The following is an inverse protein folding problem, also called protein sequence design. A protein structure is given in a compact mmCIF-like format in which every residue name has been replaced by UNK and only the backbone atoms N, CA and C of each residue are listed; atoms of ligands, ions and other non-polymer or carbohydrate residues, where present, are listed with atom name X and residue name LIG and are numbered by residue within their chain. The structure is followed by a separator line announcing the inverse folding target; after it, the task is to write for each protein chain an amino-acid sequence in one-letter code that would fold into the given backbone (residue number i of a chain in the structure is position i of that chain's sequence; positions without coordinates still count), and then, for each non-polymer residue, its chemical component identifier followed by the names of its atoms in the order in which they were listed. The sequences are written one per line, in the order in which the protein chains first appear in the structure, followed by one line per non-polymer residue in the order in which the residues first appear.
data_IF_714490796429
#
_entry.id   IF_714490796429
#
_cell.length_a   1.000
_cell.length_b   1.000
_cell.length_c   1.000
_cell.angle_alpha   90.00
_cell.angle_beta   90.00
_cell.angle_gamma   90.00
#
_symmetry.space_group_name_H-M   'P 1'
#
loop_
_entity.id
_entity.type
_entity.pdbx_description
1 polymer ?
#
# COMPACT_ATOMS: atom_id res chain seq x y z
N UNK A 1 1.10 -10.24 -76.43
CA UNK A 1 1.97 -10.33 -77.79
C UNK A 1 3.06 -11.01 -78.11
N UNK A 2 3.55 -11.74 -78.96
CA UNK A 2 4.98 -12.23 -79.55
C UNK A 2 5.14 -12.63 -79.63
N UNK A 3 5.79 -13.43 -81.26
CA UNK A 3 6.47 -15.02 -81.44
C UNK A 3 7.04 -15.20 -82.53
N UNK A 4 7.88 -15.30 -82.54
CA UNK A 4 9.04 -16.17 -83.65
C UNK A 4 10.01 -17.32 -82.97
N UNK A 5 9.90 -18.31 -83.27
CA UNK A 5 9.43 -19.41 -84.67
C UNK A 5 10.54 -19.98 -85.26
N UNK A 6 10.52 -21.22 -85.43
CA UNK A 6 11.37 -22.33 -86.02
C UNK A 6 11.75 -22.43 -87.47
N UNK A 7 12.90 -23.22 -87.86
CA UNK A 7 12.85 -23.07 -89.61
C UNK A 7 14.25 -24.40 -89.66
N UNK A 8 13.76 -25.19 -90.38
CA UNK A 8 14.14 -26.83 -90.81
C UNK A 8 14.42 -26.86 -92.40
N UNK A 9 15.62 -27.25 -92.80
CA UNK A 9 15.88 -27.26 -94.08
C UNK A 9 16.01 -28.88 -94.79
N UNK A 10 16.32 -29.24 -95.16
CA UNK A 10 16.57 -31.11 -95.70
C UNK A 10 16.79 -30.69 -97.40
N UNK A 11 17.93 -31.31 -98.04
CA UNK A 11 17.99 -32.05 -99.16
C UNK A 11 18.83 -33.23 -99.75
N UNK A 12 18.88 -33.88 -100.71
CA UNK A 12 19.19 -35.45 -100.67
C UNK A 12 19.43 -35.38 -102.66
N UNK A 13 20.71 -35.50 -102.84
CA UNK A 13 20.36 -35.94 -104.55
C UNK A 13 21.40 -37.39 -104.62
N UNK A 14 21.54 -37.93 -106.31
CA UNK A 14 21.93 -38.84 -106.36
C UNK A 14 21.65 -38.97 -108.05
N UNK A 15 21.98 -39.68 -109.51
CA UNK A 15 23.10 -40.92 -109.24
C UNK A 15 23.50 -40.78 -110.91
N UNK A 16 24.45 -41.95 -110.90
CA UNK A 16 24.84 -43.03 -112.01
C UNK A 16 25.92 -43.57 -112.60
N UNK A 17 26.09 -45.22 -112.90
CA UNK A 17 27.62 -45.63 -113.49
C UNK A 17 27.11 -46.26 -115.05
N UNK A 18 28.01 -47.36 -115.70
CA UNK A 18 28.50 -48.26 -115.15
C UNK A 18 29.87 -48.99 -116.21
N UNK A 19 30.69 -50.23 -115.76
CA UNK A 19 30.93 -51.06 -117.18
C UNK A 19 32.05 -51.26 -118.15
N UNK A 20 32.81 -52.24 -118.17
CA UNK A 20 32.48 -54.15 -118.18
C UNK A 20 34.15 -54.60 -118.69
N UNK A 21 33.77 -56.04 -118.82
CA UNK A 21 34.61 -57.00 -118.91
C UNK A 21 35.15 -57.59 -120.45
N UNK A 22 35.96 -58.59 -120.46
CA UNK A 22 35.86 -59.62 -121.28
C UNK A 22 37.12 -61.06 -121.01
N UNK A 23 36.63 -62.17 -121.39
CA UNK A 23 37.92 -63.57 -121.46
C UNK A 23 37.84 -64.69 -122.22
N UNK A 24 38.60 -65.01 -122.79
CA UNK A 24 38.92 -66.59 -123.42
C UNK A 24 40.52 -67.29 -123.47
N UNK A 25 40.36 -68.38 -123.40
CA UNK A 25 39.99 -69.68 -123.39
C UNK A 25 40.25 -71.32 -123.28
N UNK A 26 40.79 -72.24 -122.28
CA UNK A 26 41.08 -73.57 -122.75
C UNK A 26 42.58 -74.37 -122.58
N UNK A 27 42.34 -75.47 -122.65
CA UNK A 27 42.85 -76.27 -121.04
C UNK A 27 43.17 -77.86 -121.65
N UNK A 28 43.26 -78.62 -120.58
CA UNK A 28 43.63 -80.31 -120.60
C UNK A 28 44.64 -81.09 -121.08
N UNK A 29 45.55 -81.78 -120.26
CA UNK A 29 44.77 -83.22 -118.89
C UNK A 29 45.96 -84.18 -118.98
N UNK A 30 46.21 -84.99 -118.27
CA UNK A 30 46.28 -85.27 -116.89
C UNK A 30 47.23 -86.80 -116.20
N UNK A 31 47.83 -86.96 -115.10
CA UNK A 31 48.50 -87.28 -114.32
C UNK A 31 50.35 -87.56 -114.19
N UNK A 32 51.17 -87.60 -113.02
CA UNK A 32 51.52 -88.54 -112.30
C UNK A 32 52.73 -89.17 -112.75
N UNK A 33 54.03 -89.70 -112.01
CA UNK A 33 54.17 -90.68 -111.01
C UNK A 33 55.76 -89.49 -110.06
N UNK A 34 56.28 -90.62 -109.11
CA UNK A 34 56.51 -90.03 -107.50
C UNK A 34 58.31 -89.70 -107.45
N UNK A 35 58.48 -89.77 -106.02
CA UNK A 35 58.72 -89.10 -104.76
C UNK A 35 60.05 -88.93 -104.01
N UNK A 36 60.22 -88.82 -103.00
CA UNK A 36 61.76 -88.59 -101.88
C UNK A 36 62.22 -87.40 -102.13
N UNK A 37 63.24 -86.73 -101.22
CA UNK A 37 63.30 -87.04 -99.66
C UNK A 37 64.73 -85.98 -99.58
N UNK A 38 65.61 -85.69 -98.46
CA UNK A 38 65.01 -84.43 -97.63
C UNK A 38 66.65 -84.08 -96.43
N UNK A 39 65.99 -83.67 -95.37
CA UNK A 39 66.43 -83.36 -94.30
C UNK A 39 67.60 -81.53 -94.00
N UNK A 40 68.20 -81.08 -92.88
CA UNK A 40 68.86 -79.88 -93.13
C UNK A 40 70.23 -80.00 -92.02
N UNK A 41 70.54 -78.96 -91.10
CA UNK A 41 69.93 -77.83 -90.51
C UNK A 41 71.08 -77.07 -89.40
N UNK A 42 70.52 -76.01 -88.74
CA UNK A 42 71.67 -74.99 -87.88
C UNK A 42 72.97 -73.53 -88.29
N UNK A 43 72.86 -72.83 -88.02
CA UNK A 43 72.42 -71.96 -86.78
C UNK A 43 73.34 -71.08 -85.52
N UNK A 44 73.32 -69.68 -85.43
CA UNK A 44 73.62 -69.13 -84.37
C UNK A 44 74.34 -68.00 -84.39
N UNK A 45 74.18 -67.13 -83.70
CA UNK A 45 74.99 -66.03 -83.23
C UNK A 45 75.86 -65.07 -83.34
N UNK A 46 76.08 -63.56 -82.66
CA UNK A 46 77.20 -62.78 -81.69
C UNK A 46 77.20 -61.83 -81.45
N UNK A 47 77.93 -61.15 -80.64
CA UNK A 47 78.57 -59.81 -80.60
C UNK A 47 80.15 -59.73 -80.23
N UNK A 48 81.22 -59.16 -79.75
CA UNK A 48 82.19 -58.91 -79.88
C UNK A 48 83.41 -59.45 -80.80
N UNK A 49 84.40 -58.80 -81.20
CA UNK A 49 85.89 -58.71 -81.65
C UNK A 49 86.35 -59.80 -82.48
N UNK A 50 86.70 -59.54 -83.92
CA UNK A 50 88.18 -59.25 -83.44
C UNK A 50 88.62 -58.84 -85.18
N UNK A 51 89.29 -57.45 -85.50
CA UNK A 51 89.58 -57.13 -86.64
C UNK A 51 89.65 -57.44 -88.21
N UNK A 52 89.53 -56.86 -89.07
CA UNK A 52 90.44 -56.49 -90.52
C UNK A 52 90.04 -56.93 -91.72
N UNK A 53 89.61 -56.28 -92.47
CA UNK A 53 90.35 -56.47 -94.08
C UNK A 53 89.50 -57.55 -94.95
N UNK A 54 89.01 -57.56 -96.16
CA UNK A 54 89.61 -56.59 -97.20
C UNK A 54 88.39 -56.75 -98.52
N UNK A 55 88.46 -55.54 -99.55
CA UNK A 55 88.13 -56.02 -100.78
C UNK A 55 86.90 -56.94 -100.98
N UNK A 56 86.64 -56.31 -102.39
CA UNK A 56 86.53 -56.80 -103.73
C UNK A 56 87.26 -58.71 -104.36
N UNK A 57 86.65 -58.64 -104.88
CA UNK A 57 86.45 -58.15 -106.82
C UNK A 57 85.49 -59.22 -106.94
N UNK A 58 84.92 -59.22 -108.55
CA UNK A 58 84.42 -60.14 -110.07
C UNK A 58 84.91 -60.36 -110.29
N UNK A 59 84.78 -61.99 -111.09
CA UNK A 59 85.68 -62.63 -111.87
C UNK A 59 85.66 -62.15 -113.47
N UNK A 60 86.17 -61.97 -114.16
CA UNK A 60 86.85 -61.28 -115.23
C UNK A 60 86.94 -62.67 -116.50
N UNK A 61 86.75 -62.62 -117.40
CA UNK A 61 87.50 -63.40 -118.60
C UNK A 61 88.30 -63.31 -118.29
N UNK A 62 89.67 -64.05 -119.53
CA UNK A 62 89.24 -64.63 -120.41
C UNK A 62 90.04 -65.64 -120.92
N UNK A 63 90.16 -66.75 -121.46
CA UNK A 63 90.00 -66.26 -123.12
C UNK A 63 90.43 -67.80 -123.97
N UNK A 64 90.30 -67.06 -125.41
CA UNK A 64 89.75 -68.27 -126.15
C UNK A 64 90.31 -69.90 -126.65
N UNK A 65 89.42 -70.81 -126.78
CA UNK A 65 89.54 -71.69 -127.36
C UNK A 65 88.90 -72.39 -128.47
N UNK A 66 89.30 -72.18 -129.48
CA UNK A 66 88.12 -72.05 -131.10
C UNK A 66 87.48 -73.92 -131.05
N UNK A 67 85.86 -73.66 -131.35
CA UNK A 67 85.66 -74.72 -132.02
C UNK A 67 84.22 -73.98 -132.55
N UNK A 68 83.49 -74.72 -133.29
CA UNK A 68 82.64 -74.05 -134.34
C UNK A 68 80.55 -74.50 -133.95
N UNK A 69 79.95 -73.33 -134.55
CA UNK A 69 78.86 -73.41 -134.33
C UNK A 69 77.98 -74.19 -133.19
N UNK A 70 77.09 -73.70 -132.30
CA UNK A 70 76.55 -74.72 -131.65
C UNK A 70 74.84 -73.55 -131.43
N UNK A 71 73.66 -74.47 -131.52
CA UNK A 71 72.36 -73.86 -131.31
C UNK A 71 72.29 -74.82 -129.99
N UNK A 72 71.85 -74.12 -128.94
CA UNK A 72 71.50 -73.83 -127.54
C UNK A 72 69.83 -74.62 -127.16
N UNK A 73 69.78 -75.24 -126.88
CA UNK A 73 68.84 -76.53 -127.27
C UNK A 73 68.41 -76.55 -125.40
N UNK A 74 67.12 -75.54 -124.98
CA UNK A 74 66.26 -75.53 -123.96
C UNK A 74 65.36 -76.84 -123.74
N UNK A 75 65.84 -77.44 -122.56
CA UNK A 75 64.52 -78.32 -122.43
C UNK A 75 63.85 -77.63 -121.29
N UNK A 76 62.59 -77.23 -121.73
CA UNK A 76 61.88 -76.33 -120.44
C UNK A 76 60.79 -77.65 -119.99
N UNK A 77 61.27 -78.35 -119.01
CA UNK A 77 60.08 -79.31 -118.88
C UNK A 77 58.94 -78.72 -117.91
N UNK A 78 57.87 -78.92 -118.62
CA UNK A 78 55.98 -78.17 -118.38
C UNK A 78 56.17 -79.40 -117.15
N UNK A 79 56.37 -78.90 -115.93
CA UNK A 79 55.66 -79.90 -115.05
C UNK A 79 54.29 -79.36 -114.68
N UNK A 80 53.68 -79.17 -116.18
CA UNK A 80 51.94 -79.33 -115.51
C UNK A 80 51.54 -80.39 -115.16
N UNK A 81 50.77 -80.62 -114.24
CA UNK A 81 50.76 -82.20 -113.49
C UNK A 81 49.89 -82.92 -113.89
N UNK A 82 49.92 -83.21 -115.07
CA UNK A 82 48.89 -83.81 -116.02
C UNK A 82 49.71 -83.96 -117.53
N UNK A 83 49.60 -86.06 -117.46
CA UNK A 83 50.18 -86.84 -118.66
C UNK A 83 49.42 -85.96 -119.48
N UNK A 84 49.91 -85.37 -121.06
CA UNK A 84 51.52 -86.10 -121.06
C UNK A 84 52.92 -85.35 -120.96
N UNK A 85 53.21 -85.66 -121.13
CA UNK A 85 54.87 -85.16 -120.64
C UNK A 85 55.36 -84.85 -122.35
N UNK A 86 54.56 -83.47 -122.56
CA UNK A 86 55.31 -83.48 -124.29
C UNK A 86 56.86 -82.52 -123.90
N UNK A 87 57.74 -83.15 -124.84
CA UNK A 87 58.84 -82.77 -124.65
C UNK A 87 58.96 -81.70 -126.29
N UNK A 88 58.49 -80.26 -125.83
CA UNK A 88 58.83 -79.07 -127.16
C UNK A 88 59.58 -78.37 -127.09
N UNK A 89 60.91 -79.10 -127.64
CA UNK A 89 62.08 -78.38 -128.19
C UNK A 89 61.97 -77.00 -128.71
N UNK A 90 61.95 -76.16 -128.19
CA UNK A 90 61.90 -74.47 -128.56
C UNK A 90 63.45 -74.23 -128.96
N UNK A 91 64.00 -73.93 -129.94
CA UNK A 91 65.38 -73.58 -130.75
C UNK A 91 65.26 -71.68 -130.40
N UNK A 92 65.88 -71.35 -129.24
CA UNK A 92 66.10 -70.31 -129.19
C UNK A 92 67.44 -69.42 -129.43
N UNK A 93 67.22 -68.32 -130.17
CA UNK A 93 68.52 -67.95 -130.98
C UNK A 93 69.54 -67.21 -129.60
N UNK A 94 70.64 -67.31 -129.29
CA UNK A 94 71.65 -66.76 -128.28
C UNK A 94 71.38 -65.03 -127.97
N UNK A 95 70.61 -64.28 -128.74
CA UNK A 95 69.84 -63.27 -128.93
C UNK A 95 69.05 -63.13 -128.19
N UNK A 96 67.69 -64.12 -128.24
CA UNK A 96 66.21 -63.80 -127.96
C UNK A 96 66.57 -64.10 -126.15
N UNK A 97 67.08 -65.31 -125.51
CA UNK A 97 67.38 -65.69 -124.39
C UNK A 97 68.41 -64.68 -123.44
N UNK A 98 69.00 -63.54 -124.56
CA UNK A 98 70.00 -62.14 -123.73
C UNK A 98 68.76 -61.57 -123.39
N UNK A 99 67.81 -61.17 -123.81
CA UNK A 99 66.33 -60.29 -123.80
C UNK A 99 65.48 -60.26 -122.83
N UNK A 100 65.49 -61.66 -123.16
CA UNK A 100 64.14 -62.23 -121.63
C UNK A 100 65.32 -62.64 -120.32
N UNK A 101 66.24 -62.68 -120.18
CA UNK A 101 67.18 -62.71 -118.90
C UNK A 101 67.72 -60.91 -118.90
N UNK A 102 67.31 -60.47 -119.71
CA UNK A 102 67.48 -58.40 -119.63
C UNK A 102 66.15 -58.28 -118.92
N UNK A 103 64.76 -58.01 -119.45
CA UNK A 103 63.62 -58.27 -118.84
C UNK A 103 63.42 -58.93 -117.49
N UNK A 104 63.52 -59.95 -117.08
CA UNK A 104 63.58 -60.54 -116.34
C UNK A 104 64.18 -59.74 -114.43
N UNK A 105 65.28 -59.59 -114.98
CA UNK A 105 66.09 -58.74 -114.40
C UNK A 105 65.54 -57.33 -114.08
N UNK A 106 65.16 -56.57 -114.96
CA UNK A 106 64.77 -55.15 -115.18
C UNK A 106 63.44 -55.25 -114.19
N UNK A 107 62.26 -56.69 -114.79
CA UNK A 107 60.81 -56.88 -113.87
C UNK A 107 61.28 -56.76 -112.44
N UNK A 108 62.66 -57.72 -111.93
CA UNK A 108 62.71 -57.73 -110.76
C UNK A 108 63.33 -56.34 -109.79
N UNK A 109 64.15 -55.56 -110.54
CA UNK A 109 64.63 -53.93 -110.05
C UNK A 109 63.53 -53.34 -110.12
N UNK A 110 62.72 -53.38 -110.96
CA UNK A 110 61.50 -52.33 -110.95
C UNK A 110 60.26 -52.74 -109.69
N UNK A 111 60.40 -54.04 -109.31
CA UNK A 111 59.02 -54.72 -108.22
C UNK A 111 60.42 -54.00 -106.76
N UNK A 112 61.62 -54.57 -106.80
CA UNK A 112 62.54 -54.28 -105.50
C UNK A 112 62.51 -52.65 -105.71
N UNK A 113 62.75 -52.27 -106.61
CA UNK A 113 62.41 -50.41 -106.34
C UNK A 113 61.11 -49.98 -106.10
N UNK A 114 60.32 -50.52 -105.80
CA UNK A 114 58.62 -50.31 -105.73
C UNK A 114 58.30 -50.76 -104.45
N UNK A 115 59.00 -51.85 -104.05
CA UNK A 115 59.11 -52.67 -102.57
C UNK A 115 59.61 -51.48 -101.95
N UNK A 116 61.02 -51.15 -102.15
CA UNK A 116 62.18 -50.27 -101.34
C UNK A 116 61.32 -48.89 -100.81
N UNK A 117 60.53 -48.35 -102.15
CA UNK A 117 59.75 -47.21 -102.07
C UNK A 117 58.19 -47.47 -101.38
N UNK A 118 57.92 -48.65 -100.78
CA UNK A 118 56.68 -48.55 -100.78
C UNK A 118 56.73 -49.01 -99.01
N UNK A 119 57.80 -49.47 -98.94
CA UNK A 119 58.37 -49.74 -96.87
C UNK A 119 58.52 -48.41 -96.83
N UNK A 120 59.66 -46.82 -97.47
CA UNK A 120 59.71 -46.28 -97.15
C UNK A 120 58.77 -45.30 -96.58
N UNK A 121 57.54 -45.12 -97.60
CA UNK A 121 56.65 -44.18 -97.16
C UNK A 121 55.66 -44.99 -96.29
N UNK A 122 55.80 -46.01 -96.36
CA UNK A 122 54.85 -46.97 -94.52
C UNK A 122 55.74 -46.44 -93.46
N UNK A 123 56.96 -46.73 -93.68
CA UNK A 123 57.52 -46.35 -91.92
C UNK A 123 57.81 -44.76 -92.21
N UNK A 124 57.70 -44.11 -93.03
CA UNK A 124 57.83 -42.57 -92.62
C UNK A 124 56.30 -42.47 -92.30
N UNK A 125 54.88 -42.79 -92.82
CA UNK A 125 53.83 -42.67 -92.37
C UNK A 125 53.28 -43.44 -91.14
N UNK A 126 54.23 -43.95 -90.98
CA UNK A 126 53.99 -44.39 -88.99
C UNK A 126 54.97 -43.86 -88.20
N UNK A 127 55.76 -43.54 -88.75
CA UNK A 127 56.55 -42.15 -87.99
C UNK A 127 55.72 -41.29 -87.99
N UNK A 128 55.11 -40.45 -88.53
CA UNK A 128 54.28 -39.53 -88.92
C UNK A 128 53.31 -40.03 -87.92
N UNK A 129 52.33 -41.09 -87.68
CA UNK A 129 51.08 -41.32 -86.80
C UNK A 129 51.56 -41.93 -85.80
N UNK A 130 52.99 -41.77 -85.65
CA UNK A 130 53.30 -41.97 -84.03
C UNK A 130 54.00 -41.13 -83.55
N UNK A 131 54.80 -39.80 -84.40
CA UNK A 131 55.34 -38.53 -83.73
C UNK A 131 53.40 -37.74 -83.66
N UNK A 132 52.54 -37.97 -84.48
CA UNK A 132 51.12 -37.21 -84.04
C UNK A 132 50.59 -37.87 -82.86
N UNK A 133 50.47 -39.14 -82.53
CA UNK A 133 50.04 -39.88 -81.59
C UNK A 133 50.92 -39.40 -80.19
N UNK A 134 52.18 -39.11 -80.29
CA UNK A 134 52.90 -39.07 -79.06
C UNK A 134 52.49 -37.32 -78.45
N UNK A 135 52.38 -36.46 -79.65
CA UNK A 135 52.18 -35.06 -79.86
C UNK A 135 50.70 -34.46 -79.66
N UNK A 136 49.99 -35.59 -79.63
CA UNK A 136 48.12 -35.74 -79.24
C UNK A 136 48.02 -35.98 -77.43
N UNK A 137 48.94 -37.06 -77.12
CA UNK A 137 49.20 -37.15 -75.89
C UNK A 137 49.85 -36.80 -75.05
N UNK A 138 50.94 -35.64 -75.58
CA UNK A 138 51.42 -34.21 -74.80
C UNK A 138 50.24 -33.38 -74.51
N UNK A 139 50.02 -32.89 -75.66
CA UNK A 139 48.81 -32.14 -75.96
C UNK A 139 47.59 -31.93 -74.87
N UNK A 140 47.36 -33.78 -75.04
CA UNK A 140 46.00 -33.82 -73.81
C UNK A 140 46.65 -33.75 -72.53
N UNK A 141 48.04 -34.15 -72.06
CA UNK A 141 48.42 -34.28 -70.86
C UNK A 141 48.45 -32.81 -70.71
N UNK A 142 49.39 -31.77 -71.68
CA UNK A 142 48.94 -30.10 -71.29
C UNK A 142 47.60 -29.63 -70.83
N UNK A 143 46.68 -29.70 -71.33
CA UNK A 143 45.17 -29.69 -71.24
C UNK A 143 44.88 -30.17 -70.20
N UNK A 144 44.99 -31.62 -69.49
CA UNK A 144 44.78 -31.99 -68.31
C UNK A 144 45.14 -31.37 -66.96
N UNK A 145 46.58 -30.69 -67.51
CA UNK A 145 47.36 -29.71 -66.64
C UNK A 145 46.45 -28.69 -66.34
N UNK A 146 45.91 -27.57 -67.39
CA UNK A 146 45.46 -26.78 -67.40
C UNK A 146 43.92 -27.13 -66.66
N UNK A 147 43.33 -27.85 -66.99
CA UNK A 147 42.09 -28.19 -66.48
C UNK A 147 42.03 -28.79 -65.02
N UNK A 148 43.39 -29.15 -64.85
CA UNK A 148 43.39 -29.51 -63.27
C UNK A 148 43.61 -27.77 -62.55
N UNK A 149 44.70 -27.51 -62.87
CA UNK A 149 45.18 -25.91 -62.20
C UNK A 149 43.44 -24.84 -62.43
N UNK A 150 42.37 -24.88 -63.10
CA UNK A 150 41.35 -24.25 -63.50
C UNK A 150 40.55 -24.66 -62.57
N UNK A 151 40.15 -26.25 -62.32
CA UNK A 151 39.88 -26.54 -61.25
C UNK A 151 40.05 -26.17 -59.78
N UNK A 152 41.39 -26.41 -59.59
CA UNK A 152 41.76 -25.67 -57.93
C UNK A 152 41.75 -24.64 -57.86
N UNK A 153 41.99 -23.45 -58.96
CA UNK A 153 41.29 -21.81 -58.66
C UNK A 153 40.14 -22.06 -58.49
N UNK A 154 39.31 -22.63 -59.07
CA UNK A 154 37.52 -22.74 -58.84
C UNK A 154 37.30 -22.95 -57.90
N UNK A 155 37.94 -24.13 -57.26
CA UNK A 155 38.02 -24.41 -55.52
C UNK A 155 38.11 -23.88 -54.67
N UNK A 156 39.69 -23.06 -54.68
CA UNK A 156 39.87 -21.24 -54.19
C UNK A 156 38.67 -20.63 -53.72
N UNK A 157 38.50 -20.38 -54.91
CA UNK A 157 37.26 -19.20 -55.14
C UNK A 157 36.29 -19.90 -54.85
N UNK A 158 35.77 -20.40 -54.76
CA UNK A 158 34.28 -20.94 -54.04
C UNK A 158 34.67 -21.28 -52.35
N UNK A 159 36.13 -21.20 -51.80
CA UNK A 159 36.32 -21.49 -50.80
C UNK A 159 36.68 -20.04 -49.95
N UNK A 160 36.93 -19.02 -50.69
CA UNK A 160 36.47 -17.80 -50.97
C UNK A 160 35.75 -16.87 -50.95
N UNK A 161 34.61 -17.25 -51.19
CA UNK A 161 32.90 -17.10 -51.34
C UNK A 161 32.53 -17.56 -50.07
N UNK A 162 32.87 -18.45 -49.64
CA UNK A 162 32.24 -19.66 -48.97
C UNK A 162 32.76 -18.91 -46.83
N UNK A 163 34.04 -18.27 -46.85
CA UNK A 163 34.89 -17.26 -46.29
C UNK A 163 34.27 -16.20 -46.02
N UNK A 164 33.87 -15.65 -47.16
CA UNK A 164 33.02 -14.45 -47.41
C UNK A 164 31.94 -13.94 -46.97
N UNK A 165 31.45 -15.27 -47.29
CA UNK A 165 29.61 -15.39 -46.92
C UNK A 165 29.65 -16.02 -45.31
N UNK A 166 30.54 -16.44 -44.34
CA UNK A 166 30.31 -16.88 -43.90
C UNK A 166 31.04 -15.74 -42.89
N UNK A 167 31.64 -14.97 -42.91
CA UNK A 167 32.11 -13.78 -42.33
C UNK A 167 30.86 -12.39 -42.70
N UNK A 168 29.96 -12.52 -43.93
CA UNK A 168 29.39 -11.00 -43.44
C UNK A 168 27.94 -11.49 -42.93
N UNK A 169 27.90 -13.00 -42.37
CA UNK A 169 26.96 -13.80 -42.03
C UNK A 169 26.83 -13.90 -40.28
N UNK A 170 28.28 -13.81 -39.61
CA UNK A 170 28.87 -13.09 -38.44
C UNK A 170 28.82 -12.04 -38.47
N UNK A 171 29.29 -11.06 -39.34
CA UNK A 171 28.85 -9.57 -39.21
C UNK A 171 27.71 -8.91 -38.50
N UNK A 172 26.63 -9.80 -39.41
CA UNK A 172 25.18 -10.10 -39.80
C UNK A 172 24.82 -10.39 -38.09
N UNK A 173 24.92 -11.42 -37.76
CA UNK A 173 24.66 -11.85 -36.14
C UNK A 173 25.10 -11.10 -35.17
N UNK A 174 26.49 -10.05 -34.79
CA UNK A 174 27.10 -9.60 -34.00
C UNK A 174 26.36 -8.54 -34.37
N UNK A 175 26.22 -7.37 -35.28
CA UNK A 175 25.21 -6.57 -35.72
C UNK A 175 23.94 -6.52 -34.83
N UNK A 176 23.45 -8.06 -35.45
CA UNK A 176 21.78 -8.06 -34.79
C UNK A 176 22.23 -7.76 -33.14
N UNK A 177 22.80 -8.34 -32.84
CA UNK A 177 23.33 -9.08 -31.33
C UNK A 177 23.22 -7.73 -30.45
N UNK A 178 23.87 -6.95 -31.27
CA UNK A 178 24.57 -5.69 -30.82
C UNK A 178 22.97 -5.15 -30.23
N UNK A 179 22.19 -5.15 -31.53
CA UNK A 179 20.88 -4.02 -31.91
C UNK A 179 19.81 -4.83 -30.44
N UNK A 180 19.93 -5.89 -30.65
CA UNK A 180 19.19 -6.62 -29.45
C UNK A 180 19.69 -6.21 -27.89
N UNK A 181 20.86 -6.07 -27.54
CA UNK A 181 21.16 -5.69 -26.50
C UNK A 181 20.94 -4.01 -26.39
N UNK A 182 21.70 -3.57 -27.51
CA UNK A 182 20.84 -1.89 -27.07
C UNK A 182 19.30 -1.73 -26.63
N UNK A 183 18.25 -2.69 -26.97
CA UNK A 183 16.76 -2.80 -27.34
C UNK A 183 16.82 -2.94 -26.02
N UNK A 184 17.56 -4.09 -25.01
CA UNK A 184 17.36 -4.62 -23.98
C UNK A 184 17.74 -3.52 -22.82
N UNK A 185 18.85 -2.78 -23.04
CA UNK A 185 19.33 -1.77 -22.50
C UNK A 185 18.32 -0.29 -22.26
N UNK A 186 17.90 -0.48 -23.25
CA UNK A 186 16.63 0.86 -23.36
C UNK A 186 15.69 0.35 -22.62
N UNK A 187 14.66 -1.11 -22.31
CA UNK A 187 13.92 -1.48 -21.94
C UNK A 187 13.90 -0.99 -20.33
N UNK A 188 14.94 -2.30 -19.89
CA UNK A 188 15.53 -1.67 -18.40
C UNK A 188 15.74 -0.42 -17.88
N UNK A 189 16.54 0.21 -18.83
CA UNK A 189 16.51 2.18 -18.39
C UNK A 189 15.03 2.74 -18.36
N UNK A 190 13.57 2.28 -18.73
CA UNK A 190 12.61 2.68 -18.75
C UNK A 190 11.93 1.94 -17.39
N UNK A 191 11.98 0.80 -17.38
CA UNK A 191 11.91 0.17 -16.43
C UNK A 191 12.33 0.78 -15.04
N UNK A 192 13.76 0.93 -15.04
CA UNK A 192 14.32 1.49 -13.60
C UNK A 192 13.56 3.03 -13.85
N UNK A 193 13.73 4.07 -14.54
CA UNK A 193 13.12 5.28 -14.80
C UNK A 193 11.32 5.03 -14.29
N UNK A 194 10.67 4.28 -14.47
CA UNK A 194 9.24 4.12 -14.00
C UNK A 194 9.26 3.54 -12.70
N UNK A 195 10.05 2.80 -12.15
CA UNK A 195 10.20 1.87 -10.81
C UNK A 195 10.89 3.70 -9.53
N UNK A 196 11.59 4.20 -10.28
CA UNK A 196 11.72 5.53 -9.88
C UNK A 196 10.69 6.60 -9.26
N UNK A 197 9.80 6.92 -10.39
CA UNK A 197 8.85 7.63 -10.41
C UNK A 197 8.06 6.91 -9.64
N UNK A 198 7.27 5.70 -9.62
CA UNK A 198 6.58 5.02 -8.99
C UNK A 198 7.11 4.91 -7.12
N UNK A 199 8.14 5.10 -6.91
CA UNK A 199 8.57 5.20 -5.98
C UNK A 199 8.76 6.30 -5.16
N UNK A 200 9.32 7.59 -5.90
CA UNK A 200 8.79 8.68 -5.82
C UNK A 200 7.43 9.24 -5.35
N UNK A 201 6.89 8.73 -6.36
CA UNK A 201 4.97 9.11 -5.78
C UNK A 201 4.40 8.38 -4.37
N UNK A 202 4.93 7.47 -4.17
CA UNK A 202 4.38 6.71 -2.93
C UNK A 202 5.39 6.91 -1.94
N UNK A 203 6.30 7.42 -1.78
CA UNK A 203 6.94 8.60 -0.70
C UNK A 203 6.36 9.86 -0.76
N UNK A 204 6.19 10.29 -1.23
CA UNK A 204 4.99 12.04 -1.55
C UNK A 204 4.34 11.69 -0.98
N UNK A 205 3.19 10.82 -1.14
CA UNK A 205 1.98 10.14 -0.72
C UNK A 205 2.19 9.88 0.68
N UNK A 206 3.39 9.26 1.22
CA UNK A 206 3.40 8.77 2.60
C UNK A 206 3.81 10.06 3.22
N UNK A 207 4.04 11.30 2.45
CA UNK A 207 4.64 12.41 3.71
C UNK A 207 3.14 13.22 3.08
N UNK A 208 2.85 13.32 2.43
CA UNK A 208 0.96 14.09 2.69
C UNK A 208 0.37 13.66 3.87
N UNK A 209 0.13 11.72 3.97
CA UNK A 209 -0.28 11.17 4.65
C UNK A 209 0.26 10.88 6.07
N UNK A 210 1.38 11.47 6.21
CA UNK A 210 1.98 12.11 7.49
C UNK A 210 1.64 13.56 8.40
N UNK A 211 1.74 14.51 7.00
CA UNK A 211 1.39 15.88 7.17
C UNK A 211 -0.07 15.62 7.83
N UNK A 212 -0.99 15.23 7.00
CA UNK A 212 -2.86 14.60 7.41
C UNK A 212 -2.63 14.35 8.61
N UNK A 213 -1.89 13.11 9.33
CA UNK A 213 -1.66 12.96 10.43
C UNK A 213 -1.20 13.73 11.36
N UNK A 214 -0.61 14.53 11.27
CA UNK A 214 0.21 15.15 12.51
C UNK A 214 -0.98 16.75 12.21
N UNK A 215 -1.60 16.93 11.39
CA UNK A 215 -3.01 18.10 11.77
C UNK A 215 -3.94 17.51 12.28
N UNK A 216 -4.39 16.35 12.02
CA UNK A 216 -5.38 15.46 12.56
C UNK A 216 -4.94 15.63 14.53
N UNK A 217 -3.74 15.27 14.76
CA UNK A 217 -3.07 14.95 16.00
C UNK A 217 -3.59 16.37 16.78
N UNK A 218 -2.81 17.40 15.98
CA UNK A 218 -3.30 19.01 16.62
C UNK A 218 -4.30 18.97 16.72
N UNK A 219 -5.53 18.77 15.72
CA UNK A 219 -7.00 19.11 15.80
C UNK A 219 -7.47 18.27 17.34
N UNK A 220 -7.19 17.11 17.26
CA UNK A 220 -7.61 15.92 18.51
C UNK A 220 -7.07 16.64 20.22
N UNK A 221 -5.87 17.07 20.09
CA UNK A 221 -5.42 17.63 20.90
C UNK A 221 -6.35 19.05 21.61
N UNK A 222 -6.09 19.69 20.52
CA UNK A 222 -6.91 20.93 20.50
C UNK A 222 -8.52 21.03 21.11
N UNK A 223 -9.13 19.91 20.67
CA UNK A 223 -10.27 19.56 20.73
C UNK A 223 -10.70 18.90 22.13
N UNK A 224 -9.43 17.87 22.88
CA UNK A 224 -9.59 17.50 23.70
C UNK A 224 -9.30 18.55 25.35
N UNK A 225 -8.14 19.42 24.90
CA UNK A 225 -8.53 20.70 25.31
C UNK A 225 -9.65 21.64 25.54
N UNK A 226 -10.71 21.91 24.77
CA UNK A 226 -11.80 22.12 24.93
C UNK A 226 -12.94 21.66 25.58
N UNK A 227 -12.49 20.08 25.33
CA UNK A 227 -13.11 18.95 26.59
C UNK A 227 -13.00 19.41 27.68
N UNK A 228 -11.56 19.38 28.38
CA UNK A 228 -10.92 19.49 29.46
C UNK A 228 -12.11 20.89 29.75
N UNK A 229 -11.36 21.87 29.14
CA UNK A 229 -11.78 23.31 29.80
C UNK A 229 -13.06 23.51 29.38
N UNK A 230 -14.36 22.79 29.13
CA UNK A 230 -15.76 23.23 29.33
C UNK A 230 -15.92 22.07 30.37
N UNK A 231 -15.63 20.95 30.48
CA UNK A 231 -15.77 20.01 31.65
C UNK A 231 -15.43 20.81 33.57
N UNK A 232 -14.25 21.79 33.41
CA UNK A 232 -13.58 22.15 34.46
C UNK A 232 -14.47 23.13 34.71
N UNK A 233 -14.88 23.80 33.46
CA UNK A 233 -15.92 24.92 33.94
C UNK A 233 -17.13 24.59 34.38
N UNK A 234 -17.59 23.67 34.19
CA UNK A 234 -18.87 23.32 34.53
C UNK A 234 -18.89 22.38 35.63
N UNK A 235 -17.86 21.82 36.17
CA UNK A 235 -17.44 21.63 37.28
C UNK A 235 -17.49 22.55 38.51
N UNK A 236 -16.85 23.84 38.29
CA UNK A 236 -16.37 25.01 39.11
C UNK A 236 -17.98 25.66 39.41
N UNK A 237 -18.89 25.94 38.04
CA UNK A 237 -20.04 26.06 38.43
C UNK A 237 -20.91 25.13 39.35
N UNK A 238 -20.54 23.92 39.22
CA UNK A 238 -21.10 23.00 39.89
C UNK A 238 -20.42 23.45 41.57
N UNK A 239 -19.21 23.15 41.77
CA UNK A 239 -18.62 23.59 43.00
C UNK A 239 -19.29 25.13 43.69
N UNK A 240 -19.18 26.05 42.54
CA UNK A 240 -19.73 27.25 43.21
C UNK A 240 -20.97 27.58 44.03
N UNK A 241 -22.11 26.67 43.04
CA UNK A 241 -23.44 26.32 43.32
C UNK A 241 -23.52 25.89 44.65
N UNK A 242 -22.92 24.87 44.99
CA UNK A 242 -22.70 23.97 46.14
C UNK A 242 -21.86 24.62 46.91
N UNK A 243 -20.84 25.50 47.45
CA UNK A 243 -20.21 26.37 47.79
C UNK A 243 -21.43 27.97 48.67
N UNK A 244 -22.25 28.47 47.38
CA UNK A 244 -23.25 29.17 47.49
C UNK A 244 -24.42 28.87 48.57
N UNK A 245 -24.82 27.73 48.47
CA UNK A 245 -25.95 26.83 48.94
C UNK A 245 -25.93 26.56 50.30
N UNK A 246 -24.34 26.01 50.37
CA UNK A 246 -23.95 25.85 52.24
C UNK A 246 -23.39 27.16 52.75
N UNK A 247 -23.23 28.61 52.16
CA UNK A 247 -23.33 29.64 52.55
C UNK A 247 -24.35 29.83 53.06
N UNK A 248 -25.51 29.86 52.01
CA UNK A 248 -26.90 30.40 52.84
C UNK A 248 -27.42 29.67 53.68
N UNK A 249 -27.03 28.35 54.12
CA UNK A 249 -27.57 27.44 54.83
C UNK A 249 -26.72 27.62 56.46
N UNK A 250 -25.48 27.77 56.58
CA UNK A 250 -24.70 28.43 57.76
C UNK A 250 -25.48 29.90 57.87
N UNK A 251 -25.62 31.00 56.63
CA UNK A 251 -26.03 32.40 57.19
C UNK A 251 -27.58 31.91 58.16
N UNK A 252 -28.73 31.34 57.60
CA UNK A 252 -29.88 31.48 57.78
C UNK A 252 -29.67 30.44 59.59
N UNK A 253 -28.90 29.53 59.66
CA UNK A 253 -28.20 28.93 60.97
C UNK A 253 -27.94 29.81 61.99
N UNK A 254 -27.36 31.07 61.91
CA UNK A 254 -26.61 31.78 62.32
C UNK A 254 -27.57 32.87 62.74
N UNK A 255 -28.68 33.57 61.84
CA UNK A 255 -29.22 34.25 61.76
C UNK A 255 -30.61 33.67 63.30
N UNK A 256 -30.80 32.62 62.63
CA UNK A 256 -31.68 31.76 63.66
C UNK A 256 -31.39 31.50 65.29
N UNK A 257 -29.60 31.41 65.37
CA UNK A 257 -29.18 31.22 66.50
C UNK A 257 -28.82 32.52 67.14
N UNK A 258 -28.55 33.61 66.51
CA UNK A 258 -28.86 34.95 67.04
C UNK A 258 -30.32 35.19 67.66
N UNK A 259 -31.32 35.03 66.90
CA UNK A 259 -32.58 35.34 66.92
C UNK A 259 -33.17 34.67 68.77
N UNK A 260 -33.13 33.32 68.21
CA UNK A 260 -32.87 32.59 69.49
C UNK A 260 -32.16 33.27 70.90
N UNK A 261 -30.93 33.56 70.95
CA UNK A 261 -30.21 33.97 71.84
C UNK A 261 -30.41 35.64 72.46
N UNK A 262 -31.40 36.42 71.19
CA UNK A 262 -31.98 37.70 71.76
C UNK A 262 -33.29 37.32 72.69
N UNK A 263 -34.17 36.58 72.23
CA UNK A 263 -35.50 36.28 72.32
C UNK A 263 -35.39 35.57 74.16
N UNK A 264 -34.17 34.18 74.19
CA UNK A 264 -33.69 34.14 75.14
C UNK A 264 -33.01 35.18 76.46
N UNK A 265 -32.18 36.17 75.97
CA UNK A 265 -32.03 37.62 76.49
C UNK A 265 -33.08 38.45 77.01
N UNK A 266 -34.09 38.25 75.85
CA UNK A 266 -35.55 39.50 76.34
C UNK A 266 -36.39 38.71 77.54
N UNK A 267 -36.73 37.76 77.61
CA UNK A 267 -37.18 36.81 78.29
C UNK A 267 -36.86 36.45 79.79
N UNK A 268 -35.37 36.60 79.58
CA UNK A 268 -34.52 36.49 81.09
C UNK A 268 -34.75 38.41 81.86
N UNK A 269 -34.69 39.16 80.93
CA UNK A 269 -35.07 40.31 81.51
C UNK A 269 -36.24 40.37 81.96
N UNK A 270 -37.53 40.30 81.22
CA UNK A 270 -39.23 40.74 81.43
C UNK A 270 -39.31 39.61 82.88
N UNK A 271 -38.26 38.67 82.60
CA UNK A 271 -38.61 37.56 84.09
C UNK A 271 -37.97 38.09 85.23
N UNK A 272 -36.62 38.91 85.64
CA UNK A 272 -36.20 39.25 86.44
C UNK A 272 -37.12 40.66 86.86
N UNK A 273 -37.49 41.61 85.45
CA UNK A 273 -38.53 42.50 86.30
C UNK A 273 -39.43 42.29 86.92
N UNK A 274 -40.60 41.21 86.29
CA UNK A 274 -41.22 40.00 87.39
C UNK A 274 -41.36 39.81 88.31
N UNK A 275 -39.91 39.26 88.93
CA UNK A 275 -39.69 38.76 89.82
C UNK A 275 -39.45 40.10 91.22
N UNK A 276 -38.51 40.98 90.69
CA UNK A 276 -38.42 41.95 91.03
C UNK A 276 -39.80 43.13 91.33
N UNK A 277 -41.10 42.92 91.02
CA UNK A 277 -42.21 43.86 90.74
C UNK A 277 -42.70 42.26 91.99
N UNK A 278 -42.66 41.36 92.01
CA UNK A 278 -43.25 40.57 92.80
C UNK A 278 -42.24 40.39 94.48
N UNK A 279 -41.22 40.58 94.34
CA UNK A 279 -40.50 41.13 95.48
C UNK A 279 -41.11 42.38 96.51
N UNK A 280 -40.99 43.47 95.66
CA UNK A 280 -41.25 44.73 95.69
C UNK A 280 -43.14 44.86 96.30
N UNK A 281 -43.98 44.14 96.10
CA UNK A 281 -45.06 43.54 96.23
C UNK A 281 -44.95 42.77 98.03
N UNK A 282 -44.43 41.92 97.70
CA UNK A 282 -43.76 40.76 98.77
C UNK A 282 -43.56 41.98 99.83
N UNK A 283 -42.46 42.96 99.38
CA UNK A 283 -41.94 43.61 101.08
C UNK A 283 -43.12 44.77 101.60
N UNK A 284 -43.81 44.81 100.45
CA UNK A 284 -45.02 46.14 100.55
C UNK A 284 -46.17 45.64 101.40
N UNK A 285 -46.18 44.30 101.23
CA UNK A 285 -47.24 43.13 101.80
C UNK A 285 -46.98 43.11 103.52
N UNK A 286 -46.26 42.46 103.69
CA UNK A 286 -45.14 42.42 104.70
C UNK A 286 -45.74 43.89 105.70
N UNK A 287 -45.38 45.07 105.40
CA UNK A 287 -45.02 46.26 106.46
C UNK A 287 -46.96 46.82 106.45
N UNK A 288 -47.57 46.09 105.28
CA UNK A 288 -49.06 46.65 105.70
C UNK A 288 -49.48 45.37 106.13
N UNK A 289 -48.97 44.00 106.82
CA UNK A 289 -49.06 42.80 107.36
C UNK A 289 -48.59 43.29 109.20
N UNK A 290 -47.23 43.82 108.79
CA UNK A 290 -47.10 44.32 110.55
C UNK A 290 -47.47 45.66 111.03
N UNK A 291 -48.25 46.15 110.45
CA UNK A 291 -48.90 47.22 110.50
C UNK A 291 -50.30 47.15 110.76
N UNK A 292 -51.08 46.00 110.33
CA UNK A 292 -52.72 45.22 110.68
C UNK A 292 -52.23 44.30 112.42
N UNK A 293 -51.04 44.14 112.26
CA UNK A 293 -50.79 43.12 113.88
C UNK A 293 -50.96 43.79 114.88
N UNK A 294 -50.35 45.21 114.41
CA UNK A 294 -50.27 46.18 115.52
C UNK A 294 -51.30 47.59 115.57
N UNK A 295 -52.57 47.13 114.67
CA UNK A 295 -53.72 47.75 114.72
C UNK A 295 -54.47 46.32 115.32
N UNK A 296 -54.32 45.39 115.11
CA UNK A 296 -55.48 44.27 115.78
C UNK A 296 -54.50 43.77 117.51
N UNK A 297 -53.35 44.09 117.52
CA UNK A 297 -53.26 44.24 119.33
C UNK A 297 -54.05 45.53 120.22
N UNK A 298 -53.84 46.59 119.08
CA UNK A 298 -54.73 47.64 119.68
C UNK A 298 -56.20 47.28 119.62
N UNK A 299 -56.64 46.94 119.55
CA UNK A 299 -58.34 46.51 119.16
C UNK A 299 -58.24 45.88 120.27
N UNK A 300 -57.53 44.69 120.76
CA UNK A 300 -57.45 43.47 121.63
C UNK A 300 -57.39 44.47 122.93
N UNK A 301 -56.53 45.55 123.16
CA UNK A 301 -56.49 46.42 123.90
C UNK A 301 -57.46 47.01 124.80
N UNK A 302 -58.36 47.84 123.74
CA UNK A 302 -59.41 48.57 123.83
C UNK A 302 -60.55 47.24 124.05
N UNK A 303 -61.10 46.04 123.25
CA UNK A 303 -62.01 45.74 123.51
C UNK A 303 -62.19 44.79 125.82
N UNK A 304 -60.41 44.92 125.78
CA UNK A 304 -60.28 44.62 127.52
C UNK A 304 -60.52 45.80 128.12
N UNK A 305 -60.56 47.16 127.67
CA UNK A 305 -60.78 48.44 128.41
C UNK A 305 -62.48 48.38 128.45
N UNK A 306 -63.78 48.41 127.14
CA UNK A 306 -64.47 48.37 127.25
C UNK A 306 -65.23 46.99 127.99
N UNK A 307 -64.96 45.68 128.39
CA UNK A 307 -64.94 44.48 128.98
C UNK A 307 -64.99 45.02 130.83
N UNK A 308 -63.94 45.97 130.99
CA UNK A 308 -64.13 46.45 132.31
C UNK A 308 -64.97 47.55 132.67
N UNK A 309 -65.50 48.63 131.35
CA UNK A 309 -65.97 49.29 131.61
C UNK A 309 -67.47 49.04 131.68
N UNK A 310 -67.89 47.96 131.23
CA UNK A 310 -69.03 47.54 131.13
C UNK A 310 -69.26 46.51 132.12
N UNK A 311 -68.20 45.73 132.74
CA UNK A 311 -68.73 45.06 134.24
C UNK A 311 -68.43 45.87 135.44
N UNK A 312 -68.04 46.81 134.87
CA UNK A 312 -68.43 47.76 136.38
C UNK A 312 -69.77 48.66 135.98
N UNK A 313 -69.68 49.10 134.86
CA UNK A 313 -71.31 49.23 134.08
C UNK A 313 -72.64 48.72 135.07
N UNK A 314 -72.50 47.54 134.72
CA UNK A 314 -73.18 45.90 135.68
C UNK A 314 -73.20 46.47 137.41
N UNK A 315 -71.98 46.33 137.91
CA UNK A 315 -71.79 46.85 138.81
C UNK A 315 -72.20 48.18 139.57
N UNK A 316 -72.15 48.81 138.77
CA UNK A 316 -73.25 50.50 139.21
C UNK A 316 -74.43 50.22 139.23
N UNK A 317 -75.31 49.28 137.90
CA UNK A 317 -76.37 49.57 137.50
C UNK A 317 -77.31 48.32 138.82
N UNK A 318 -76.74 47.46 139.20
CA UNK A 318 -76.79 46.82 140.65
C UNK A 318 -77.31 47.34 142.13
N UNK A 319 -76.46 48.71 142.68
CA UNK A 319 -76.37 49.62 143.39
C UNK A 319 -77.24 50.31 142.98
N UNK A 320 -77.41 50.83 141.98
CA UNK A 320 -78.45 51.83 141.74
C UNK A 320 -80.10 51.03 141.80
N UNK A 321 -80.29 49.85 141.46
CA UNK A 321 -81.40 48.96 141.50
C UNK A 321 -81.62 48.74 143.37
N UNK A 322 -80.77 48.49 143.68
CA UNK A 322 -80.65 48.53 145.63
C UNK A 322 -81.50 49.71 146.05
N UNK A 323 -80.42 51.12 145.53
CA UNK A 323 -80.66 51.97 146.22
C UNK A 323 -82.16 52.56 145.76
N UNK A 324 -83.03 51.92 144.23
CA UNK A 324 -84.28 52.31 144.41
C UNK A 324 -85.42 51.42 144.57
N UNK A 325 -84.97 50.05 145.21
CA UNK A 325 -85.95 49.22 146.13
C UNK A 325 -86.14 50.01 147.53
N UNK A 326 -84.68 50.16 148.31
CA UNK A 326 -84.30 51.41 149.75
C UNK A 326 -85.84 52.12 149.33
N UNK A 327 -85.62 53.07 148.50
CA UNK A 327 -86.49 54.24 148.28
C UNK A 327 -87.71 54.52 147.91
N UNK A 328 -88.04 52.67 147.36
CA UNK A 328 -89.58 52.67 147.18
C UNK A 328 -90.42 51.98 148.35
N UNK A 329 -89.45 51.45 149.25
CA UNK A 329 -89.92 51.22 150.65
C UNK A 329 -90.21 52.44 151.55
N UNK A 330 -90.03 53.53 151.06
CA UNK A 330 -90.00 55.30 152.08
C UNK A 330 -91.30 55.87 151.66
N UNK A 331 -91.65 55.85 150.20
CA UNK A 331 -92.59 56.47 149.20
C UNK A 331 -94.05 56.12 149.67
N UNK A 332 -94.26 55.02 151.04
CA UNK A 332 -95.42 54.76 150.58
C UNK A 332 -96.44 56.12 151.91
N UNK A 333 -95.93 57.05 152.52
CA UNK A 333 -96.59 57.79 153.08
C UNK A 333 -96.50 58.95 152.73
N UNK A 334 -98.52 60.22 152.68
CA UNK A 334 -98.23 61.16 152.11
C UNK A 334 -98.66 61.31 151.07
N UNK A 335 -100.14 61.73 150.24
CA UNK A 335 -100.39 62.74 150.13
C UNK A 335 -101.09 63.82 150.07
N UNK A 336 -100.94 64.68 149.99
CA UNK A 336 -101.81 65.98 149.95
C UNK A 336 -100.55 66.98 149.86
N UNK A 337 -101.31 68.68 148.86
CA UNK A 337 -100.56 69.94 149.02
C UNK A 337 -101.36 70.36 147.77
N UNK A 338 -102.82 70.75 147.02
CA UNK A 338 -102.95 71.70 146.43
C UNK A 338 -102.64 72.69 145.28
N UNK A 339 -101.57 73.31 146.51
CA UNK A 339 -100.74 74.94 146.31
C UNK A 339 -99.67 74.60 145.23
N UNK A 340 -98.98 72.77 145.21
CA UNK A 340 -97.91 72.82 144.30
C UNK A 340 -98.39 72.94 142.96
N UNK A 341 -99.28 72.34 142.36
CA UNK A 341 -99.79 72.36 140.86
C UNK A 341 -99.25 73.79 140.37
N UNK A 342 -99.90 75.22 140.55
CA UNK A 342 -99.64 76.20 139.76
C UNK A 342 -98.45 76.77 140.45
N UNK A 343 -97.52 76.42 141.43
CA UNK A 343 -96.35 76.86 140.85
C UNK A 343 -95.07 75.84 140.51
N UNK A 344 -95.80 74.69 139.77
CA UNK A 344 -95.02 73.98 139.06
C UNK A 344 -95.52 74.14 137.72
N UNK A 345 -96.62 74.88 137.46
CA UNK A 345 -96.73 75.54 136.35
C UNK A 345 -95.92 76.41 135.89
N UNK A 346 -96.25 77.80 136.52
CA UNK A 346 -95.07 78.83 136.18
C UNK A 346 -93.64 78.30 136.02
N UNK A 347 -93.06 77.10 136.78
CA UNK A 347 -91.59 76.38 136.95
C UNK A 347 -91.96 75.87 135.06
N UNK A 348 -92.94 75.44 135.14
CA UNK A 348 -93.12 74.55 133.72
C UNK A 348 -93.37 75.30 132.65
N UNK A 349 -93.87 76.72 132.40
CA UNK A 349 -94.05 77.66 131.11
C UNK A 349 -92.67 78.09 131.44
N UNK A 350 -91.92 78.36 132.33
CA UNK A 350 -90.38 79.39 132.54
C UNK A 350 -89.58 77.78 131.88
N UNK A 351 -89.54 76.88 132.14
CA UNK A 351 -88.62 75.71 131.63
C UNK A 351 -89.13 75.64 130.04
N UNK A 352 -90.26 75.67 129.66
CA UNK A 352 -91.17 75.84 127.85
C UNK A 352 -89.80 76.87 127.41
N UNK A 353 -89.80 77.70 127.99
CA UNK A 353 -89.63 79.12 127.56
C UNK A 353 -87.81 79.12 127.60
N UNK A 354 -87.33 78.64 128.34
CA UNK A 354 -85.44 77.94 128.39
C UNK A 354 -85.57 76.84 127.05
N UNK A 355 -86.87 76.31 127.10
CA UNK A 355 -86.00 75.10 125.96
C UNK A 355 -86.30 75.64 124.46
N UNK A 356 -87.18 76.57 123.99
CA UNK A 356 -87.28 77.58 123.35
C UNK A 356 -86.10 78.16 122.88
N UNK A 357 -85.61 78.84 124.00
CA UNK A 357 -84.59 79.55 123.51
C UNK A 357 -82.58 78.54 123.84
N UNK A 358 -82.53 77.42 124.19
CA UNK A 358 -82.14 76.44 123.97
C UNK A 358 -82.11 76.02 122.71
N UNK A 359 -83.03 75.41 121.96
CA UNK A 359 -83.79 74.71 120.67
C UNK A 359 -82.84 76.47 119.79
N UNK A 360 -83.48 77.40 119.87
CA UNK A 360 -82.71 78.50 118.90
C UNK A 360 -81.47 78.43 118.77
N UNK A 361 -80.59 78.49 120.06
CA UNK A 361 -79.21 78.77 120.13
C UNK A 361 -79.14 77.38 119.33
N UNK A 362 -79.66 76.09 119.62
CA UNK A 362 -79.30 74.78 118.95
C UNK A 362 -79.55 74.98 117.33
N UNK A 363 -80.50 75.51 116.78
CA UNK A 363 -80.62 76.03 114.98
C UNK A 363 -79.44 77.12 115.25
N UNK A 364 -79.44 78.00 115.81
CA UNK A 364 -77.86 79.10 115.19
C UNK A 364 -76.09 77.74 115.14
N UNK A 365 -76.18 77.05 116.10
CA UNK A 365 -75.16 76.61 116.46
C UNK A 365 -74.87 75.31 114.93
N UNK A 366 -75.90 74.85 115.16
CA UNK A 366 -76.55 73.89 113.28
C UNK A 366 -76.28 74.69 112.68
N UNK A 367 -76.58 76.11 111.93
CA UNK A 367 -76.59 76.68 110.58
C UNK A 367 -74.78 76.99 111.12
N UNK A 368 -74.02 77.57 112.01
CA UNK A 368 -72.93 77.45 112.06
C UNK A 368 -72.11 76.89 111.95
N UNK A 369 -72.27 75.34 112.10
CA UNK A 369 -71.48 74.10 111.44
C UNK A 369 -71.71 73.84 110.59
N UNK A 370 -73.24 74.25 109.86
CA UNK A 370 -73.64 73.73 108.40
C UNK A 370 -72.75 74.73 107.68
N UNK A 371 -72.74 75.79 107.89
CA UNK A 371 -71.72 76.91 107.60
C UNK A 371 -70.29 76.66 107.15
N UNK A 372 -69.24 76.04 108.18
CA UNK A 372 -68.59 75.60 108.39
C UNK A 372 -67.89 74.53 107.26
N UNK A 373 -69.01 73.71 107.53
CA UNK A 373 -68.78 72.39 106.73
C UNK A 373 -68.88 72.51 104.94
N UNK A 374 -69.68 73.83 104.70
CA UNK A 374 -69.74 74.36 103.83
C UNK A 374 -68.52 75.25 103.17
N UNK A 375 -67.86 75.58 104.01
CA UNK A 375 -66.51 76.48 103.75
C UNK A 375 -65.07 75.26 103.46
N UNK A 376 -65.55 74.25 104.36
CA UNK A 376 -64.19 72.94 104.38
C UNK A 376 -64.59 72.40 102.98
N UNK A 377 -65.91 72.27 102.59
CA UNK A 377 -66.16 71.59 101.41
C UNK A 377 -65.48 72.35 100.10
N UNK A 378 -66.16 73.69 100.46
CA UNK A 378 -65.91 74.83 99.63
C UNK A 378 -64.20 74.79 99.10
N UNK A 379 -63.05 74.59 99.92
CA UNK A 379 -62.25 74.73 100.28
C UNK A 379 -60.91 73.14 99.28
N UNK A 380 -61.99 71.98 99.83
CA UNK A 380 -61.52 71.07 99.15
C UNK A 380 -61.51 70.88 97.83
N UNK A 381 -63.05 71.67 97.37
CA UNK A 381 -62.96 71.95 95.84
C UNK A 381 -62.30 72.62 95.24
N UNK A 382 -62.15 73.90 96.08
CA UNK A 382 -60.89 74.84 95.48
C UNK A 382 -59.29 74.33 95.37
N UNK A 383 -59.31 72.95 96.02
CA UNK A 383 -57.80 72.76 96.59
C UNK A 383 -57.72 71.38 95.28
N UNK A 384 -58.85 70.64 95.18
CA UNK A 384 -58.95 69.53 94.05
C UNK A 384 -59.41 70.33 92.48
N UNK A 385 -59.78 71.31 92.73
CA UNK A 385 -59.82 72.38 91.23
C UNK A 385 -58.45 72.70 90.61
N UNK A 386 -57.65 73.38 91.88
CA UNK A 386 -56.01 73.86 91.45
C UNK A 386 -55.16 72.85 91.57
N UNK A 387 -54.75 71.39 91.96
CA UNK A 387 -54.41 70.47 92.02
C UNK A 387 -54.77 69.87 90.82
N UNK A 388 -55.89 69.87 90.08
CA UNK A 388 -56.12 69.80 88.43
C UNK A 388 -55.64 71.05 87.32
N UNK A 389 -55.23 72.05 87.76
CA UNK A 389 -55.08 73.19 87.28
C UNK A 389 -53.38 73.46 87.09
N UNK A 390 -52.90 72.92 88.27
CA UNK A 390 -51.22 72.84 87.96
C UNK A 390 -50.64 71.85 87.79
N UNK A 391 -51.42 70.60 87.17
CA UNK A 391 -51.16 69.25 86.65
C UNK A 391 -51.03 69.41 84.86
N UNK A 392 -50.97 70.37 84.24
CA UNK A 392 -51.12 70.37 82.99
C UNK A 392 -49.58 71.28 82.94
#
# INVERSE_FOLDING_TARGET
MLRYSSGLTVTRTKPRPPQSRRKANICRLRLTLPPEESWPPWGGTNTAEKTSKQLYQAPGGLSAGDLKHGVVYGVVHRSDDNHNKEMVVYGWSAYQLKEEMRYIRDVRLTLERVRNKMYGEYDEMKRKIQALSSELTVSHAEQASLENHIQVHAAALESFREMSSSLTSASIELQKTLVDVTLENTVIRDQIQNLKQTHEHSMEKLKEKQKQLETAKVENELLRLKVEGSQEANAEVMREMTRKLYSQYEEKLQEEEQKHKLEKETLLLETNRLLMAIEDANKKMRLTETSLQEKDQRIGELDRLIQRMENERHQLQKQLIEYEMQLRGVDLYDQSSQPRSLKLQEITDSLRERIRHLDDMVLCQQKKVKHMVEEVMTHELFSTFSLRFIGR
#
